data_IF_438271947905
#
_entry.id   IF_438271947905
#
_cell.length_a   1.000
_cell.length_b   1.000
_cell.length_c   1.000
_cell.angle_alpha   90.00
_cell.angle_beta   90.00
_cell.angle_gamma   90.00
#
_symmetry.space_group_name_H-M   'P 1'
#
loop_
_entity.id
_entity.type
_entity.pdbx_description
1 polymer ?
#
# COMPACT_ATOMS: atom_id res chain seq x y z
N UNK A 1 -11.38 -11.32 -25.71
CA UNK A 1 -11.43 -12.31 -24.32
C UNK A 1 -11.46 -11.23 -23.45
N UNK A 2 -11.81 -10.97 -22.00
CA UNK A 2 -11.22 -10.47 -21.02
C UNK A 2 -10.66 -11.09 -20.10
N UNK A 3 -9.14 -10.96 -19.57
CA UNK A 3 -8.38 -11.79 -18.84
C UNK A 3 -8.99 -11.25 -16.97
N UNK A 4 -8.18 -11.60 -16.58
CA UNK A 4 -7.90 -11.46 -15.15
C UNK A 4 -7.52 -9.91 -14.99
N UNK A 5 -8.03 -9.39 -14.18
CA UNK A 5 -8.25 -7.44 -13.80
C UNK A 5 -6.99 -7.64 -12.45
N UNK A 6 -6.64 -8.62 -11.77
CA UNK A 6 -5.26 -8.89 -11.17
C UNK A 6 -3.89 -9.35 -11.84
N UNK A 7 -4.44 -10.73 -12.27
CA UNK A 7 -2.96 -11.06 -13.23
C UNK A 7 -2.55 -11.30 -14.65
N UNK A 8 -4.14 -10.65 -15.09
CA UNK A 8 -3.66 -10.19 -17.00
C UNK A 8 -3.50 -11.67 -17.13
N UNK A 9 -3.18 -12.91 -16.79
CA UNK A 9 -2.73 -13.99 -17.42
C UNK A 9 -4.29 -14.67 -17.90
N UNK A 10 -4.90 -15.29 -17.02
CA UNK A 10 -5.80 -16.39 -16.72
C UNK A 10 -7.47 -15.63 -17.14
N UNK A 11 -8.50 -16.52 -17.69
CA UNK A 11 -9.72 -15.85 -17.82
C UNK A 11 -10.07 -15.65 -16.56
N UNK A 12 -10.77 -14.82 -16.28
CA UNK A 12 -11.65 -14.51 -15.04
C UNK A 12 -12.91 -15.46 -14.57
N UNK A 13 -12.96 -16.27 -13.28
CA UNK A 13 -13.93 -17.13 -12.99
C UNK A 13 -14.78 -16.09 -12.01
N UNK A 14 -14.57 -15.27 -11.35
CA UNK A 14 -15.44 -14.95 -10.57
C UNK A 14 -15.00 -13.40 -10.39
N UNK A 15 -16.10 -12.28 -9.53
CA UNK A 15 -15.84 -11.19 -9.23
C UNK A 15 -16.05 -10.55 -7.99
N UNK A 16 -15.70 -9.41 -7.42
CA UNK A 16 -15.39 -9.06 -6.62
C UNK A 16 -16.60 -8.45 -6.08
N UNK A 17 -17.70 -8.23 -4.63
CA UNK A 17 -18.25 -7.52 -4.68
C UNK A 17 -18.36 -6.79 -4.04
N UNK A 18 -17.74 -5.84 -3.88
CA UNK A 18 -17.10 -4.45 -3.56
C UNK A 18 -16.78 -3.60 -4.60
N UNK A 19 -15.93 -3.99 -5.40
CA UNK A 19 -15.32 -3.05 -6.47
C UNK A 19 -15.60 -3.82 -8.34
N UNK A 20 -16.50 -4.90 -8.26
CA UNK A 20 -16.41 -5.62 -9.48
C UNK A 20 -15.22 -6.06 -10.67
N UNK A 21 -14.37 -6.23 -9.53
CA UNK A 21 -13.23 -6.63 -10.46
C UNK A 21 -13.13 -7.99 -10.56
N UNK A 22 -12.90 -8.22 -11.87
CA UNK A 22 -12.94 -9.82 -12.38
C UNK A 22 -11.64 -10.72 -12.32
N UNK A 23 -11.58 -11.67 -11.58
CA UNK A 23 -10.58 -12.44 -11.39
C UNK A 23 -10.45 -14.28 -11.47
N UNK A 24 -9.47 -14.72 -11.87
CA UNK A 24 -9.38 -16.36 -11.84
C UNK A 24 -9.71 -16.90 -11.06
N UNK A 25 -8.83 -16.66 -9.56
CA UNK A 25 -8.45 -17.57 -8.59
C UNK A 25 -8.58 -17.13 -7.02
N UNK A 26 -8.65 -17.61 -5.87
CA UNK A 26 -8.84 -17.01 -4.18
C UNK A 26 -7.68 -16.37 -4.19
N UNK A 27 -6.43 -16.72 -4.67
CA UNK A 27 -4.87 -16.60 -4.91
C UNK A 27 -5.06 -14.68 -5.73
N UNK A 28 -5.57 -14.60 -6.61
CA UNK A 28 -5.95 -12.96 -7.08
C UNK A 28 -6.91 -12.51 -6.40
N UNK A 29 -8.00 -13.12 -5.85
CA UNK A 29 -9.07 -12.10 -4.68
C UNK A 29 -8.09 -11.70 -3.40
N UNK A 30 -7.16 -12.43 -2.65
CA UNK A 30 -5.96 -12.14 -1.48
C UNK A 30 -5.36 -10.82 -2.04
N UNK A 31 -5.03 -10.50 -3.45
CA UNK A 31 -3.60 -9.87 -4.21
C UNK A 31 -4.41 -8.86 -4.25
N UNK A 32 -5.90 -8.80 -4.56
CA UNK A 32 -6.85 -7.86 -5.16
C UNK A 32 -7.36 -6.85 -3.96
N UNK A 33 -7.40 -7.89 -2.85
CA UNK A 33 -7.67 -6.86 -1.52
C UNK A 33 -6.92 -6.26 -0.71
N UNK A 34 -5.26 -6.55 -1.48
CA UNK A 34 -4.49 -6.14 -0.77
C UNK A 34 -4.15 -5.86 0.98
N UNK A 35 -4.27 -7.25 1.13
CA UNK A 35 -3.98 -8.25 2.71
C UNK A 35 -2.37 -8.09 2.91
N UNK A 36 -2.16 -7.02 2.92
CA UNK A 36 -0.66 -6.57 3.61
C UNK A 36 -0.72 -6.70 5.18
N UNK A 37 0.10 -8.00 5.87
CA UNK A 37 -0.34 -7.82 7.52
C UNK A 37 0.64 -7.00 7.96
N UNK A 38 1.71 -6.86 7.32
CA UNK A 38 2.35 -5.79 7.48
C UNK A 38 2.37 -4.74 8.02
N UNK A 39 1.03 -3.91 6.98
CA UNK A 39 0.10 -3.16 7.37
C UNK A 39 -0.48 -3.14 8.26
N UNK A 40 -1.57 -3.94 8.41
CA UNK A 40 -2.00 -4.19 9.68
C UNK A 40 -1.93 -4.72 11.08
N UNK A 41 -0.55 -5.24 10.88
CA UNK A 41 0.63 -4.86 12.34
C UNK A 41 0.81 -3.53 12.40
N UNK A 42 1.37 -3.03 11.62
CA UNK A 42 1.56 -1.13 12.26
C UNK A 42 0.23 -0.46 12.71
N UNK A 43 -0.62 -0.82 12.14
CA UNK A 43 -1.64 -0.13 12.59
C UNK A 43 -2.36 -1.05 13.77
N UNK A 44 -2.01 -1.68 14.12
CA UNK A 44 -2.75 -2.19 15.73
C UNK A 44 -1.62 -1.54 16.70
N UNK A 45 -0.65 -0.71 16.64
CA UNK A 45 0.04 0.05 17.35
C UNK A 45 -1.00 1.74 17.95
N UNK A 46 -0.90 1.89 18.85
CA UNK A 46 -2.12 3.00 19.04
C UNK A 46 -1.48 4.16 18.98
N UNK A 47 0.04 4.29 19.35
CA UNK A 47 0.81 5.67 18.50
C UNK A 47 0.68 5.79 17.61
N UNK A 48 0.54 5.14 16.36
CA UNK A 48 0.34 5.61 15.13
C UNK A 48 -0.96 5.83 15.18
N UNK A 49 -2.09 5.04 15.09
CA UNK A 49 -3.36 5.38 15.11
C UNK A 49 -3.81 6.86 15.57
N UNK A 50 -2.93 7.96 17.08
CA UNK A 50 -3.10 8.92 17.26
C UNK A 50 -2.33 9.47 16.21
N UNK A 51 -1.27 9.47 15.73
CA UNK A 51 -0.40 10.63 14.64
C UNK A 51 -1.13 10.50 13.20
N UNK A 52 -1.81 9.11 13.07
CA UNK A 52 -2.48 9.03 12.21
C UNK A 52 -3.84 10.35 11.71
N UNK A 53 -4.21 10.22 13.04
CA UNK A 53 -5.25 11.22 13.88
C UNK A 53 -5.27 12.71 13.86
N UNK A 54 -3.72 12.59 14.27
CA UNK A 54 -3.58 14.13 14.34
C UNK A 54 -2.96 14.84 12.83
N UNK A 55 -2.96 13.98 12.19
CA UNK A 55 -2.51 14.47 11.03
C UNK A 55 -3.90 14.96 10.15
N UNK A 56 -4.90 13.62 10.41
CA UNK A 56 -6.01 13.84 9.27
C UNK A 56 -6.54 15.50 10.31
N UNK A 57 -6.70 14.99 11.51
CA UNK A 57 -7.09 16.69 12.35
C UNK A 57 -6.41 18.11 11.96
N UNK A 58 -5.39 17.80 11.97
CA UNK A 58 -4.29 18.69 11.87
C UNK A 58 -4.76 20.42 11.16
N UNK A 59 -5.09 21.51 11.65
CA UNK A 59 -5.53 22.83 10.53
C UNK A 59 -3.97 23.06 9.60
N UNK A 60 -3.06 22.54 10.10
CA UNK A 60 -1.69 22.48 9.24
C UNK A 60 -1.15 21.16 8.85
N UNK A 61 -2.04 20.85 8.01
CA UNK A 61 -1.67 19.78 7.61
C UNK A 61 -0.35 18.86 7.12
N UNK A 62 0.35 20.11 6.02
CA UNK A 62 1.96 20.06 5.39
C UNK A 62 3.06 19.99 6.99
N UNK A 63 2.63 21.06 8.31
CA UNK A 63 3.51 20.60 9.22
C UNK A 63 3.29 19.81 9.57
N UNK A 64 1.84 19.36 10.10
CA UNK A 64 1.61 18.28 10.99
C UNK A 64 2.22 16.69 10.58
N UNK A 65 2.15 16.45 8.89
CA UNK A 65 2.70 15.72 7.90
C UNK A 65 4.55 15.56 8.05
N UNK A 66 5.09 16.99 8.34
CA UNK A 66 6.49 16.99 8.53
C UNK A 66 6.60 16.53 9.87
N UNK A 67 5.98 17.26 10.79
CA UNK A 67 6.02 16.35 12.14
C UNK A 67 6.00 14.91 12.41
N UNK A 68 5.01 13.93 11.85
CA UNK A 68 4.64 12.64 11.70
C UNK A 68 5.87 12.43 10.97
N UNK A 69 6.59 12.94 9.99
CA UNK A 69 7.92 11.85 9.52
C UNK A 69 9.05 12.02 10.08
N UNK A 70 9.49 12.49 11.05
CA UNK A 70 10.09 12.54 12.40
C UNK A 70 9.87 11.38 13.21
N UNK A 71 8.65 10.32 13.12
CA UNK A 71 8.73 9.32 13.54
C UNK A 71 8.95 8.09 12.92
N UNK A 72 10.12 7.59 13.55
CA UNK A 72 10.34 6.63 12.85
C UNK A 72 9.12 5.35 11.99
N UNK A 73 8.64 5.11 13.25
CA UNK A 73 6.91 3.80 13.12
C UNK A 73 5.92 4.79 12.06
N UNK A 74 5.96 6.23 12.09
CA UNK A 74 5.64 6.96 10.92
C UNK A 74 5.98 6.28 9.14
N UNK A 75 7.32 6.93 9.46
CA UNK A 75 7.92 6.19 7.72
C UNK A 75 7.98 5.25 7.59
N UNK A 76 7.99 3.95 8.09
CA UNK A 76 7.49 2.82 8.35
C UNK A 76 6.46 2.49 7.66
N UNK A 77 5.42 3.11 8.26
CA UNK A 77 3.97 2.99 7.75
C UNK A 77 3.25 3.42 6.09
N UNK A 78 4.29 4.61 5.97
CA UNK A 78 4.48 5.16 4.90
C UNK A 78 5.25 4.17 3.90
N UNK A 79 6.01 3.84 3.91
CA UNK A 79 7.02 2.79 3.04
C UNK A 79 5.86 1.69 2.78
N UNK A 80 5.44 1.19 4.14
CA UNK A 80 4.31 -0.04 3.67
C UNK A 80 3.10 0.07 2.85
N UNK A 81 2.86 1.44 3.14
CA UNK A 81 1.38 1.89 2.12
C UNK A 81 1.66 2.50 0.59
N UNK A 82 2.76 2.70 0.23
CA UNK A 82 3.75 3.15 -0.77
C UNK A 82 3.61 1.95 -1.69
N UNK A 83 4.41 0.48 -0.61
CA UNK A 83 4.30 -1.06 -1.15
C UNK A 83 2.98 -1.47 -2.12
N UNK A 84 1.83 -1.24 -1.38
CA UNK A 84 0.71 -1.92 -1.77
C UNK A 84 0.05 -0.94 -2.59
N UNK A 85 0.27 0.56 -3.08
CA UNK A 85 -0.66 1.53 -3.98
C UNK A 85 0.54 1.70 -4.76
N UNK A 86 1.82 1.40 -5.08
CA UNK A 86 2.80 1.51 -5.88
C UNK A 86 3.51 -0.04 -6.25
N UNK A 87 2.82 -1.25 -6.30
CA UNK A 87 3.55 -2.35 -6.18
C UNK A 87 4.63 -2.71 -8.27
N UNK A 88 5.05 -1.28 -8.39
CA UNK A 88 5.93 -2.03 -9.91
C UNK A 88 7.09 -0.84 -10.14
N UNK A 89 8.28 -1.94 -9.40
CA UNK A 89 9.39 -2.15 -9.76
C UNK A 89 10.22 -0.72 -9.96
N UNK A 90 11.45 -0.50 -8.88
CA UNK A 90 12.76 -0.79 -9.23
C UNK A 90 13.98 -0.37 -7.96
N UNK A 91 14.12 -1.42 -7.35
CA UNK A 91 15.75 -0.87 -6.69
C UNK A 91 16.67 -1.67 -7.86
N UNK A 92 16.75 -0.59 -8.23
CA UNK A 92 18.04 -0.24 -9.39
C UNK A 92 18.49 1.02 -9.37
N UNK A 93 19.33 2.01 -8.76
CA UNK A 93 19.78 2.69 -9.07
C UNK A 93 20.73 2.89 -8.20
N UNK A 94 21.77 1.89 -7.54
CA UNK A 94 23.22 2.42 -7.21
C UNK A 94 24.15 2.02 -8.51
N UNK A 95 24.34 2.54 -8.99
CA UNK A 95 25.71 2.15 -9.67
C UNK A 95 26.13 3.27 -11.27
N UNK A 96 26.33 4.32 -11.08
CA UNK A 96 27.23 4.79 -12.25
C UNK A 96 28.69 5.33 -11.70
N UNK A 97 29.53 5.25 -11.00
CA UNK A 97 30.98 5.14 -11.35
C UNK A 97 31.50 5.31 -12.79
N UNK A 98 31.77 6.90 -12.52
CA UNK A 98 32.59 6.74 -14.29
C UNK A 98 32.54 7.98 -14.80
N UNK A 99 32.92 9.43 -14.89
CA UNK A 99 33.93 9.77 -15.74
C UNK A 99 35.10 10.83 -14.31
#
# INVERSE_FOLDING_TARGET
MQLCGVCSEQVPKYRCPVCRTRYCSLGCYKNHRGESEALKGLLRNPHLRQLLASVDTAEDKAQAMKTAMQEPLFVEFADQCLKVVEPSEKEADEEDDGI
#
